data_IF_991509266418
#
_entry.id   IF_991509266418
#
_cell.length_a   1.000
_cell.length_b   1.000
_cell.length_c   1.000
_cell.angle_alpha   90.00
_cell.angle_beta   90.00
_cell.angle_gamma   90.00
#
_symmetry.space_group_name_H-M   'P 1'
#
loop_
_entity.id
_entity.type
_entity.pdbx_description
1 polymer ?
#
# COMPACT_ATOMS: atom_id res chain seq x y z
N UNK A 1 -20.95 -8.50 -1.64
CA UNK A 1 -20.95 -8.14 -3.15
C UNK A 1 -19.41 -7.17 -3.18
N UNK A 2 -18.90 -6.34 -2.16
CA UNK A 2 -17.63 -5.56 -2.76
C UNK A 2 -16.05 -6.32 -2.25
N UNK A 3 -16.23 -6.89 -1.29
CA UNK A 3 -15.09 -7.25 -0.23
C UNK A 3 -14.52 -8.37 -1.90
N UNK A 4 -16.26 -9.22 -2.21
CA UNK A 4 -15.61 -10.26 -3.15
C UNK A 4 -14.86 -9.94 -4.41
N UNK A 5 -15.48 -9.08 -4.97
CA UNK A 5 -14.52 -8.10 -5.81
C UNK A 5 -13.01 -8.23 -5.91
N UNK A 6 -13.20 -7.38 -4.93
CA UNK A 6 -11.69 -7.04 -4.76
C UNK A 6 -10.63 -8.06 -4.59
N UNK A 7 -11.24 -8.97 -3.71
CA UNK A 7 -10.34 -10.29 -3.71
C UNK A 7 -10.24 -10.80 -4.72
N UNK A 8 -10.96 -11.15 -5.50
CA UNK A 8 -10.66 -11.29 -7.22
C UNK A 8 -9.98 -10.64 -7.78
N UNK A 9 -9.92 -9.87 -7.65
CA UNK A 9 -8.69 -8.39 -8.62
C UNK A 9 -7.58 -8.52 -7.81
N UNK A 10 -7.12 -8.90 -6.43
CA UNK A 10 -5.95 -9.08 -5.46
C UNK A 10 -5.44 -10.32 -6.07
N UNK A 11 -6.19 -11.68 -6.56
CA UNK A 11 -5.77 -12.88 -6.66
C UNK A 11 -5.17 -12.24 -8.39
N UNK A 12 -5.62 -11.73 -9.02
CA UNK A 12 -5.54 -11.41 -10.58
C UNK A 12 -3.89 -10.60 -10.49
N UNK A 13 -3.75 -10.08 -9.50
CA UNK A 13 -2.56 -8.84 -9.86
C UNK A 13 -1.53 -10.00 -9.07
N UNK A 14 -1.64 -10.39 -7.92
CA UNK A 14 -0.67 -11.99 -7.64
C UNK A 14 -0.51 -12.26 -8.44
N UNK A 15 -1.46 -13.57 -9.54
CA UNK A 15 -0.77 -13.94 -10.47
C UNK A 15 -0.61 -13.28 -11.63
N UNK A 16 -0.47 -11.86 -11.70
CA UNK A 16 0.71 -11.07 -12.81
C UNK A 16 1.82 -11.06 -12.26
N UNK A 17 2.36 -11.43 -10.78
CA UNK A 17 3.42 -11.16 -10.73
C UNK A 17 4.14 -10.10 -9.47
N UNK A 18 2.39 -9.05 -8.90
CA UNK A 18 2.45 -7.89 -8.33
C UNK A 18 2.92 -8.82 -6.31
N UNK A 19 3.80 -8.08 -6.05
CA UNK A 19 4.13 -8.43 -4.57
C UNK A 19 3.93 -7.64 -3.54
N UNK A 20 4.36 -7.19 -2.46
CA UNK A 20 4.15 -5.81 -1.34
C UNK A 20 5.05 -5.00 -1.33
N UNK A 21 6.07 -5.31 -2.35
CA UNK A 21 6.97 -3.85 -3.13
C UNK A 21 6.15 -3.04 -4.27
N UNK A 22 5.10 -3.72 -4.22
CA UNK A 22 4.25 -2.93 -5.34
C UNK A 22 3.23 -2.07 -4.79
N UNK A 23 2.95 -2.57 -3.43
CA UNK A 23 2.10 -1.75 -2.58
C UNK A 23 2.23 -0.79 -1.71
N UNK A 24 3.56 -0.35 -2.44
CA UNK A 24 4.39 1.23 -1.37
C UNK A 24 4.01 2.55 -1.79
N UNK A 25 4.19 3.35 -1.11
CA UNK A 25 3.97 4.71 -1.43
C UNK A 25 5.06 5.10 -2.28
N UNK A 26 5.12 6.17 -3.42
CA UNK A 26 6.26 6.48 -4.05
C UNK A 26 7.29 6.88 -3.28
N UNK A 27 8.71 7.03 -3.24
CA UNK A 27 10.15 7.52 -2.71
C UNK A 27 9.65 8.74 -2.08
N UNK A 28 9.19 9.38 -2.58
CA UNK A 28 9.38 11.14 -2.19
C UNK A 28 8.55 11.20 -1.06
N UNK A 29 7.21 10.62 -0.77
CA UNK A 29 6.69 10.86 0.24
C UNK A 29 6.49 10.21 1.06
N UNK A 30 8.04 9.34 1.80
CA UNK A 30 8.45 9.03 2.85
C UNK A 30 9.63 10.33 2.76
N UNK A 31 10.54 10.87 1.66
CA UNK A 31 11.20 12.18 2.30
C UNK A 31 10.92 13.52 1.91
N UNK A 32 10.11 14.09 1.31
CA UNK A 32 9.86 15.31 1.52
C UNK A 32 9.03 15.54 1.89
N UNK A 33 9.13 16.64 3.22
CA UNK A 33 8.43 17.59 3.87
C UNK A 33 7.43 18.55 3.44
N UNK A 34 5.96 18.75 2.95
CA UNK A 34 5.12 19.57 2.03
C UNK A 34 4.60 20.61 3.72
N UNK A 35 4.60 22.00 3.24
CA UNK A 35 3.78 22.33 4.00
C UNK A 35 2.17 22.19 3.99
N UNK A 36 1.56 22.68 5.12
CA UNK A 36 2.20 23.59 6.38
C UNK A 36 2.57 22.48 7.29
N UNK A 37 2.13 21.02 7.34
CA UNK A 37 2.60 20.48 8.07
C UNK A 37 3.50 19.74 8.15
N UNK A 38 4.18 19.59 6.94
CA UNK A 38 5.79 19.15 6.95
C UNK A 38 5.72 17.59 7.80
N UNK A 39 5.30 16.79 7.63
CA UNK A 39 5.37 15.41 8.12
C UNK A 39 5.42 14.64 6.24
N UNK A 40 6.34 13.45 6.65
CA UNK A 40 6.14 12.34 5.72
C UNK A 40 5.83 11.31 6.11
N UNK A 41 4.98 10.19 5.30
CA UNK A 41 4.32 9.54 5.25
C UNK A 41 5.09 8.49 6.41
N UNK A 42 4.04 8.42 7.27
CA UNK A 42 4.74 7.88 8.89
C UNK A 42 4.22 6.51 9.06
N UNK A 43 3.71 6.10 8.36
CA UNK A 43 3.19 4.43 8.25
C UNK A 43 4.16 3.39 7.98
N UNK A 44 4.47 2.55 8.98
CA UNK A 44 5.58 1.27 8.57
C UNK A 44 4.93 -0.02 7.72
N UNK A 45 5.68 -0.38 7.33
CA UNK A 45 5.59 -1.32 6.58
C UNK A 45 4.94 -2.20 6.62
N UNK A 46 4.72 -3.08 8.20
CA UNK A 46 4.47 -3.95 8.97
C UNK A 46 2.95 -3.50 8.38
N UNK A 47 2.35 -2.38 9.40
CA UNK A 47 1.30 -1.63 9.41
C UNK A 47 0.43 -1.94 7.88
N UNK A 48 1.17 -1.15 6.82
CA UNK A 48 0.98 -1.68 5.46
C UNK A 48 0.49 -2.95 5.17
N UNK A 49 1.47 -4.13 5.31
CA UNK A 49 1.21 -5.28 4.99
C UNK A 49 0.01 -5.67 5.87
N UNK A 50 -0.22 -5.27 6.80
CA UNK A 50 -1.39 -6.00 7.54
C UNK A 50 -3.06 -5.50 7.27
N UNK A 51 -3.24 -4.42 5.95
CA UNK A 51 -3.81 -4.01 5.70
C UNK A 51 -5.22 -5.06 4.87
N UNK A 52 -4.06 -6.05 4.18
CA UNK A 52 -4.95 -7.12 3.73
C UNK A 52 -4.52 -8.66 4.35
N UNK A 53 -4.37 -8.30 5.73
CA UNK A 53 -4.15 -9.80 6.66
C UNK A 53 -5.23 -10.18 7.11
N UNK A 54 -5.70 -11.21 7.23
CA UNK A 54 -7.03 -11.54 8.24
C UNK A 54 -7.02 -11.39 9.63
#
# INVERSE_FOLDING_TARGET
>A
IGKEIIDKERAFNKAAGFTSAHDRVPEFMNIEKLPPHNVTFGVSEEILDSVFKE
#
